data_IF_130465447641
#
_entry.id   IF_130465447641
#
_cell.length_a   1.000
_cell.length_b   1.000
_cell.length_c   1.000
_cell.angle_alpha   90.00
_cell.angle_beta   90.00
_cell.angle_gamma   90.00
#
_symmetry.space_group_name_H-M   'P 1'
#
loop_
_entity.id
_entity.type
_entity.pdbx_description
1 polymer ?
#
# COMPACT_ATOMS: atom_id res chain seq x y z
N UNK A 1 0.91 -20.96 -8.82
CA UNK A 1 2.07 -20.74 -9.92
C UNK A 1 1.23 -20.96 -11.47
N UNK A 2 0.39 -20.25 -11.99
CA UNK A 2 0.46 -19.98 -13.17
C UNK A 2 1.64 -19.52 -13.98
N UNK A 3 2.03 -20.22 -14.71
CA UNK A 3 3.77 -19.48 -15.49
C UNK A 3 2.56 -18.47 -16.37
N UNK A 4 3.28 -17.04 -15.57
CA UNK A 4 2.54 -15.54 -16.26
C UNK A 4 3.70 -15.51 -17.88
N UNK A 5 2.71 -15.72 -18.60
CA UNK A 5 2.72 -15.74 -19.82
C UNK A 5 3.68 -14.58 -20.20
N UNK A 6 4.93 -14.69 -20.26
CA UNK A 6 5.66 -13.45 -20.63
C UNK A 6 5.29 -13.09 -21.38
N UNK A 7 4.59 -11.32 -21.25
CA UNK A 7 3.71 -10.64 -21.94
C UNK A 7 4.93 -10.72 -23.57
N UNK A 8 4.03 -10.63 -24.63
CA UNK A 8 4.15 -11.15 -25.72
C UNK A 8 3.72 -9.90 -26.68
N UNK A 9 4.93 -9.07 -27.50
CA UNK A 9 4.57 -8.35 -28.61
C UNK A 9 4.79 -8.62 -29.56
N UNK A 10 4.35 -8.48 -31.00
CA UNK A 10 4.75 -9.29 -32.42
C UNK A 10 4.50 -7.75 -32.88
N UNK A 11 5.78 -7.75 -33.30
CA UNK A 11 6.84 -6.77 -33.75
C UNK A 11 6.69 -7.30 -36.05
N UNK A 12 5.71 -6.75 -36.42
CA UNK A 12 5.02 -6.76 -37.65
C UNK A 12 6.20 -6.28 -38.81
N UNK A 13 7.04 -6.76 -39.05
CA UNK A 13 8.40 -6.43 -40.50
C UNK A 13 8.32 -7.45 -41.42
N UNK A 14 7.74 -6.74 -42.64
CA UNK A 14 7.92 -7.18 -43.44
C UNK A 14 9.10 -8.01 -44.43
N UNK A 15 10.23 -7.10 -44.10
CA UNK A 15 11.38 -7.85 -44.23
C UNK A 15 11.54 -8.96 -43.54
N UNK A 16 10.95 -9.16 -42.23
CA UNK A 16 11.64 -10.84 -41.33
C UNK A 16 11.01 -11.58 -41.69
N UNK A 17 9.39 -11.28 -42.31
CA UNK A 17 8.92 -12.46 -43.00
C UNK A 17 9.33 -13.07 -43.75
N UNK A 18 10.28 -11.92 -45.37
CA UNK A 18 11.08 -12.63 -46.29
C UNK A 18 12.03 -13.67 -46.13
N UNK A 19 13.08 -12.82 -44.73
CA UNK A 19 14.12 -13.65 -44.47
C UNK A 19 13.78 -14.57 -42.69
N UNK A 20 13.03 -15.65 -43.18
CA UNK A 20 12.68 -16.86 -42.49
C UNK A 20 12.30 -16.40 -40.99
N UNK A 21 11.51 -15.25 -40.54
CA UNK A 21 10.78 -14.54 -39.26
C UNK A 21 12.31 -14.66 -38.05
N UNK A 22 13.15 -13.78 -38.85
CA UNK A 22 14.82 -14.00 -38.12
C UNK A 22 14.32 -12.10 -37.57
N UNK A 23 14.75 -12.79 -36.46
CA UNK A 23 15.47 -10.39 -36.15
C UNK A 23 16.11 -10.71 -35.46
N UNK A 24 17.38 -9.75 -35.68
CA UNK A 24 18.68 -9.08 -34.78
C UNK A 24 18.44 -8.01 -33.84
N UNK A 25 18.69 -8.17 -32.70
CA UNK A 25 18.85 -6.98 -31.63
C UNK A 25 20.26 -6.80 -31.39
N UNK A 26 20.26 -5.42 -31.01
CA UNK A 26 21.73 -4.93 -30.62
C UNK A 26 21.25 -3.68 -29.85
N UNK A 27 21.56 -4.17 -28.16
CA UNK A 27 21.43 -3.22 -27.30
C UNK A 27 22.15 -1.70 -27.78
N UNK A 28 21.50 -0.89 -27.60
CA UNK A 28 21.81 0.76 -27.88
C UNK A 28 21.60 1.78 -26.91
N UNK A 29 22.24 2.92 -26.62
CA UNK A 29 22.26 3.44 -25.17
C UNK A 29 21.14 3.53 -24.57
N UNK A 30 20.83 3.90 -23.49
CA UNK A 30 20.00 4.36 -22.70
C UNK A 30 18.87 2.93 -22.51
N UNK A 31 18.95 1.65 -22.33
CA UNK A 31 18.49 0.67 -22.15
C UNK A 31 16.98 0.51 -23.32
N UNK A 32 17.79 0.59 -24.89
CA UNK A 32 17.18 0.33 -25.75
C UNK A 32 17.79 -0.91 -26.03
N UNK A 33 16.65 -1.44 -27.17
CA UNK A 33 16.84 -2.80 -28.23
C UNK A 33 16.22 -2.14 -29.49
N UNK A 34 17.55 -1.85 -30.48
CA UNK A 34 17.40 -1.81 -31.82
C UNK A 34 17.47 -3.06 -32.41
N UNK A 35 15.81 -3.42 -32.93
CA UNK A 35 15.82 -4.62 -33.86
C UNK A 35 15.13 -4.61 -34.98
N UNK A 36 15.95 -5.34 -35.74
CA UNK A 36 16.04 -5.42 -37.61
C UNK A 36 16.32 -6.30 -38.00
N UNK A 37 15.47 -6.72 -38.78
CA UNK A 37 15.53 -8.00 -40.04
C UNK A 37 16.85 -8.43 -40.03
N UNK A 38 17.74 -7.68 -40.20
CA UNK A 38 18.58 -7.96 -41.11
C UNK A 38 20.17 -8.41 -40.23
N UNK A 39 21.10 -9.23 -40.67
CA UNK A 39 22.19 -9.64 -39.72
C UNK A 39 23.17 -8.61 -39.60
N UNK A 40 23.81 -8.16 -38.70
CA UNK A 40 24.82 -7.33 -38.47
C UNK A 40 26.08 -7.96 -39.54
N UNK A 41 26.73 -7.20 -40.60
CA UNK A 41 28.05 -7.36 -41.38
C UNK A 41 28.58 -7.36 -40.37
N UNK A 42 29.66 -8.85 -40.01
CA UNK A 42 30.90 -8.93 -39.62
C UNK A 42 32.09 -8.81 -40.35
N UNK A 43 33.59 -9.05 -39.26
CA UNK A 43 34.81 -8.44 -40.58
C UNK A 43 34.68 -9.57 -41.43
N UNK A 44 34.59 -10.84 -41.60
CA UNK A 44 34.19 -11.81 -42.01
C UNK A 44 33.21 -11.99 -43.22
N UNK A 45 32.22 -11.28 -43.36
CA UNK A 45 31.23 -11.21 -44.24
C UNK A 45 31.77 -9.93 -45.32
N UNK A 46 31.34 -10.23 -46.76
CA UNK A 46 31.49 -9.30 -47.85
C UNK A 46 30.54 -8.72 -47.86
N UNK A 47 29.94 -7.30 -48.10
CA UNK A 47 29.00 -6.21 -47.89
C UNK A 47 28.75 -6.56 -49.50
N UNK A 48 27.70 -7.25 -49.68
CA UNK A 48 26.90 -7.56 -51.23
C UNK A 48 25.49 -6.65 -51.19
N UNK A 49 24.74 -6.57 -52.07
CA UNK A 49 23.62 -5.96 -51.77
C UNK A 49 22.43 -7.14 -51.88
N UNK A 50 21.87 -7.19 -50.96
CA UNK A 50 20.56 -7.91 -51.18
C UNK A 50 19.57 -7.97 -52.25
N UNK A 51 18.95 -8.91 -52.52
CA UNK A 51 18.19 -9.09 -53.55
C UNK A 51 16.92 -7.64 -53.53
N UNK A 52 16.54 -7.77 -52.54
CA UNK A 52 15.25 -6.35 -51.75
C UNK A 52 16.48 -4.98 -51.48
N UNK A 53 17.35 -4.72 -51.84
CA UNK A 53 18.23 -3.65 -51.52
C UNK A 53 17.51 -2.68 -52.41
N UNK A 54 17.49 -1.58 -52.19
CA UNK A 54 16.06 -0.47 -52.37
C UNK A 54 15.30 -0.56 -53.14
N UNK A 55 13.99 -2.13 -53.14
CA UNK A 55 12.99 -2.45 -53.11
C UNK A 55 12.16 -2.30 -51.97
N UNK A 56 12.46 -2.41 -50.77
CA UNK A 56 11.56 -2.56 -49.36
C UNK A 56 12.45 -1.33 -48.32
N UNK A 57 11.58 -0.35 -47.69
CA UNK A 57 11.93 0.05 -46.27
C UNK A 57 12.62 -0.39 -45.74
N UNK A 58 13.72 -0.52 -45.10
CA UNK A 58 14.21 -1.12 -43.97
C UNK A 58 14.29 -0.28 -42.90
N UNK A 59 13.30 -0.81 -41.68
CA UNK A 59 12.37 -0.64 -41.15
C UNK A 59 13.50 -0.69 -39.41
N UNK A 60 14.13 -0.28 -38.62
CA UNK A 60 14.59 -0.25 -37.15
C UNK A 60 13.78 -0.03 -36.19
N UNK A 61 13.14 -0.83 -35.09
CA UNK A 61 12.43 -0.94 -34.21
C UNK A 61 13.26 -0.95 -33.14
N UNK A 62 13.20 0.42 -32.73
CA UNK A 62 13.69 0.44 -30.94
C UNK A 62 12.07 0.17 -30.00
N UNK A 63 13.22 -0.66 -29.47
CA UNK A 63 11.98 -1.02 -28.07
C UNK A 63 12.95 -0.72 -26.90
N UNK A 64 11.89 -0.17 -25.56
CA UNK A 64 12.39 0.68 -24.58
C UNK A 64 11.59 0.07 -23.14
N UNK A 65 12.05 -0.54 -22.29
CA UNK A 65 11.63 -0.71 -21.08
C UNK A 65 9.92 0.66 -20.88
N UNK A 66 9.00 0.20 -20.21
CA UNK A 66 8.18 1.41 -19.81
C UNK A 66 8.27 1.92 -18.88
N UNK A 67 8.41 3.26 -18.56
CA UNK A 67 9.45 4.37 -17.40
C UNK A 67 8.34 4.98 -17.14
N UNK A 68 7.85 4.95 -15.73
CA UNK A 68 6.51 5.77 -15.30
C UNK A 68 6.57 7.19 -15.39
N UNK A 69 8.12 7.58 -15.01
CA UNK A 69 8.56 8.53 -14.45
C UNK A 69 9.22 9.73 -15.79
N UNK A 70 8.45 9.11 -16.74
CA UNK A 70 8.64 10.01 -18.47
C UNK A 70 7.14 10.92 -17.87
N UNK A 71 6.29 10.65 -17.49
CA UNK A 71 5.10 11.62 -17.08
C UNK A 71 5.53 12.84 -16.07
N UNK A 72 5.08 13.78 -16.25
CA UNK A 72 5.26 14.81 -15.36
C UNK A 72 4.57 15.00 -14.58
N UNK A 73 3.94 14.64 -13.74
CA UNK A 73 3.60 14.13 -12.22
C UNK A 73 4.37 13.43 -11.47
N UNK A 74 4.74 11.93 -12.13
CA UNK A 74 5.71 11.36 -11.46
C UNK A 74 6.94 11.73 -11.49
N UNK A 75 7.50 12.48 -12.19
CA UNK A 75 8.76 13.07 -12.47
C UNK A 75 8.81 14.44 -11.46
N UNK A 76 8.44 14.89 -10.61
CA UNK A 76 7.97 15.66 -9.78
C UNK A 76 8.11 14.96 -8.40
N UNK A 77 7.34 13.81 -8.20
CA UNK A 77 7.48 13.43 -7.26
C UNK A 77 8.98 12.24 -6.94
N UNK A 78 9.72 12.27 -8.48
CA UNK A 78 11.03 11.73 -7.83
C UNK A 78 12.10 12.81 -7.62
N UNK A 79 11.72 13.82 -8.13
CA UNK A 79 12.80 15.25 -7.53
C UNK A 79 12.60 15.67 -5.88
N UNK A 80 11.53 15.51 -5.66
CA UNK A 80 10.91 15.77 -4.14
C UNK A 80 11.36 14.55 -3.40
N UNK A 81 11.26 13.27 -3.85
CA UNK A 81 11.97 12.20 -2.96
C UNK A 81 13.36 11.65 -2.97
N UNK A 82 13.99 12.48 -4.36
CA UNK A 82 15.40 12.40 -3.79
C UNK A 82 16.14 13.23 -2.87
N UNK A 83 15.26 14.76 -3.06
CA UNK A 83 16.04 15.33 -1.89
C UNK A 83 15.55 14.49 -0.05
N UNK A 84 14.55 14.35 0.32
CA UNK A 84 13.72 13.31 0.91
C UNK A 84 15.62 12.04 1.29
N UNK A 85 15.50 11.44 0.41
CA UNK A 85 16.10 10.21 0.37
C UNK A 85 17.97 10.78 0.74
N UNK A 86 18.53 11.82 0.20
CA UNK A 86 20.05 12.59 0.41
C UNK A 86 19.57 13.12 1.89
N UNK A 87 18.24 13.58 2.51
CA UNK A 87 18.30 13.77 3.67
C UNK A 87 18.60 12.90 4.51
N UNK A 88 17.91 11.26 4.03
CA UNK A 88 18.19 9.83 4.94
C UNK A 88 19.09 9.78 4.94
N UNK A 89 19.95 9.86 3.61
CA UNK A 89 21.47 9.46 4.02
C UNK A 89 22.42 10.01 5.05
N UNK A 90 22.19 11.92 5.09
CA UNK A 90 22.93 12.21 6.19
C UNK A 90 22.49 11.67 7.41
N UNK A 91 22.10 10.92 8.09
CA UNK A 91 21.75 10.69 9.26
C UNK A 91 22.46 9.03 9.62
N UNK A 92 23.07 8.34 8.25
CA UNK A 92 23.96 7.69 8.27
C UNK A 92 24.08 6.83 9.28
N UNK A 93 22.58 5.96 9.53
CA UNK A 93 22.13 5.12 10.70
C UNK A 93 22.69 5.44 12.17
N UNK A 94 22.45 6.61 12.19
CA UNK A 94 22.78 7.62 13.54
C UNK A 94 22.07 8.07 13.96
N UNK A 95 20.60 8.76 13.19
CA UNK A 95 19.39 9.36 13.91
C UNK A 95 18.41 8.93 14.70
N UNK A 96 17.95 9.41 15.22
CA UNK A 96 16.86 9.14 16.53
C UNK A 96 15.49 8.54 15.54
N UNK A 97 15.22 8.01 16.42
CA UNK A 97 13.66 7.52 16.11
C UNK A 97 13.10 8.42 15.34
N UNK A 98 12.60 9.77 15.99
CA UNK A 98 11.76 10.59 15.82
C UNK A 98 12.35 11.28 14.24
N UNK A 99 13.34 11.54 13.66
CA UNK A 99 13.86 11.60 12.41
C UNK A 99 13.19 10.86 11.46
N UNK A 100 13.38 9.64 11.95
CA UNK A 100 13.16 8.52 10.57
C UNK A 100 11.84 8.36 10.46
N UNK A 101 10.92 8.50 11.44
CA UNK A 101 9.05 8.85 11.17
C UNK A 101 9.20 10.23 10.66
N UNK A 102 9.65 11.16 10.90
CA UNK A 102 9.75 12.42 10.31
C UNK A 102 9.90 12.02 8.46
N UNK A 103 11.50 11.60 7.92
CA UNK A 103 11.24 11.17 7.12
C UNK A 103 10.01 9.79 6.33
N UNK A 104 9.99 9.32 6.84
CA UNK A 104 8.98 8.18 6.05
C UNK A 104 7.61 9.35 5.97
N UNK A 105 7.12 10.19 7.13
CA UNK A 105 6.13 11.21 6.99
C UNK A 105 5.88 11.73 5.86
N UNK A 106 6.99 12.45 5.45
CA UNK A 106 7.69 12.98 4.16
C UNK A 106 7.61 12.57 3.29
N UNK A 107 7.97 11.37 2.62
CA UNK A 107 7.54 10.14 1.78
C UNK A 107 6.21 9.99 1.54
N UNK A 108 5.23 9.69 2.53
CA UNK A 108 4.08 9.44 2.66
C UNK A 108 3.09 10.71 2.15
N UNK A 109 3.73 12.30 2.52
CA UNK A 109 3.15 13.27 2.38
C UNK A 109 3.87 13.32 0.34
N UNK A 110 4.77 13.32 0.11
CA UNK A 110 4.90 13.24 -1.25
C UNK A 110 4.22 12.48 -2.07
N UNK A 111 3.53 11.43 -1.82
CA UNK A 111 2.92 10.29 -2.33
C UNK A 111 1.62 10.64 -2.58
N UNK A 112 0.81 11.16 -1.39
CA UNK A 112 -0.47 11.82 -1.54
C UNK A 112 -0.14 13.13 -2.28
N UNK A 113 0.54 13.70 -2.23
CA UNK A 113 0.34 15.14 -3.38
C UNK A 113 0.28 14.65 -4.55
N UNK A 114 1.40 13.22 -4.89
CA UNK A 114 1.14 12.86 -6.41
C UNK A 114 0.05 11.97 -6.67
N UNK A 115 -0.79 11.42 -5.59
CA UNK A 115 -2.31 11.08 -5.64
C UNK A 115 -3.11 12.08 -6.85
N UNK A 116 -3.15 13.08 -5.22
CA UNK A 116 -3.77 14.02 -5.56
C UNK A 116 -3.99 14.67 -7.10
N UNK A 117 -2.39 14.75 -7.62
CA UNK A 117 -2.02 15.94 -8.74
C UNK A 117 -2.56 14.27 -9.95
N UNK A 118 -2.49 13.37 -9.86
CA UNK A 118 -3.28 12.15 -10.53
C UNK A 118 -4.75 12.57 -10.44
N UNK A 119 -5.04 12.36 -9.43
CA UNK A 119 -6.35 12.28 -9.23
C UNK A 119 -7.49 13.70 -10.05
N UNK A 120 -6.51 14.73 -9.75
CA UNK A 120 -7.34 16.31 -10.41
C UNK A 120 -6.78 15.89 -12.05
N UNK A 121 -6.20 15.53 -12.34
CA UNK A 121 -5.13 15.36 -14.15
C UNK A 121 -6.26 14.00 -14.58
N UNK A 122 -6.51 13.25 -14.08
CA UNK A 122 -7.43 12.22 -14.60
C UNK A 122 -9.20 12.77 -14.32
N UNK A 123 -9.40 13.45 -13.52
CA UNK A 123 -10.70 14.44 -13.90
C UNK A 123 -10.86 15.71 -14.56
N UNK A 124 -10.28 15.80 -15.43
CA UNK A 124 -9.70 17.11 -16.44
C UNK A 124 -10.47 16.21 -17.75
N UNK A 125 -11.11 17.25 -17.91
CA UNK A 125 -12.32 17.63 -19.07
C UNK A 125 -11.25 17.75 -20.68
N UNK A 126 -9.83 18.01 -20.46
CA UNK A 126 -9.49 18.96 -21.95
C UNK A 126 -8.97 17.07 -22.62
N UNK A 127 -9.17 17.69 -23.83
CA UNK A 127 -8.46 16.26 -24.79
C UNK A 127 -7.30 15.21 -24.76
N UNK A 128 -6.83 16.41 -24.14
CA UNK A 128 -4.73 15.39 -23.94
C UNK A 128 -5.29 14.28 -22.52
N UNK A 129 -5.57 14.69 -21.48
CA UNK A 129 -6.46 14.53 -20.42
C UNK A 129 -7.08 13.04 -20.67
N UNK A 130 -8.12 13.09 -21.39
CA UNK A 130 -8.82 12.05 -21.66
C UNK A 130 -8.14 10.97 -22.31
N UNK A 131 -7.46 10.63 -23.25
CA UNK A 131 -6.64 9.92 -24.23
C UNK A 131 -5.86 9.33 -22.50
N UNK A 132 -5.23 9.93 -21.63
CA UNK A 132 -4.46 9.65 -20.30
C UNK A 132 -4.93 9.05 -19.09
N UNK A 133 -6.62 9.47 -19.69
CA UNK A 133 -7.51 8.92 -18.46
C UNK A 133 -6.98 7.58 -17.74
N UNK A 134 -7.21 6.51 -18.41
CA UNK A 134 -6.82 5.02 -18.16
C UNK A 134 -5.79 4.91 -17.18
N UNK A 135 -4.32 5.50 -18.12
CA UNK A 135 -3.09 5.16 -17.31
C UNK A 135 -3.21 5.79 -16.07
N UNK A 136 -3.67 7.16 -15.86
CA UNK A 136 -3.55 8.31 -14.29
C UNK A 136 -4.37 7.28 -13.33
N UNK A 137 -5.56 6.75 -13.68
CA UNK A 137 -6.45 5.35 -13.00
C UNK A 137 -5.26 4.18 -12.68
N UNK A 138 -4.73 4.13 -13.62
CA UNK A 138 -3.34 2.56 -13.05
C UNK A 138 -2.61 3.41 -12.24
N UNK A 139 -2.28 5.07 -12.49
CA UNK A 139 -0.94 5.05 -11.74
C UNK A 139 -1.63 5.65 -10.27
N UNK A 140 -2.90 6.32 -9.87
CA UNK A 140 -3.70 5.96 -8.97
C UNK A 140 -3.70 4.52 -8.23
N UNK A 141 -3.88 3.82 -8.63
CA UNK A 141 -4.31 2.05 -8.21
C UNK A 141 -2.56 2.30 -7.58
N UNK A 142 -1.71 2.16 -8.18
CA UNK A 142 -0.40 1.71 -7.77
C UNK A 142 0.06 2.74 -6.72
N UNK A 143 0.19 3.76 -6.39
CA UNK A 143 0.81 4.76 -5.73
C UNK A 143 -0.05 4.89 -4.62
N UNK A 144 -1.74 4.31 -4.69
CA UNK A 144 -2.42 4.01 -3.41
C UNK A 144 -2.01 3.17 -3.11
N UNK A 145 -1.66 1.89 -3.70
CA UNK A 145 -1.18 0.62 -3.15
C UNK A 145 0.22 0.86 -2.17
N UNK A 146 0.66 1.53 -2.64
CA UNK A 146 2.33 1.93 -2.20
C UNK A 146 2.06 2.78 -0.89
N UNK A 147 1.06 3.88 -0.63
CA UNK A 147 0.46 4.52 0.09
C UNK A 147 0.76 3.91 1.64
N UNK A 148 -0.81 2.67 1.09
CA UNK A 148 -1.17 1.49 1.84
C UNK A 148 -0.49 1.51 2.80
N UNK A 149 0.86 0.11 1.63
CA UNK A 149 2.26 -0.44 2.40
C UNK A 149 2.68 0.49 3.21
N UNK A 150 3.04 1.36 2.87
CA UNK A 150 3.95 2.33 3.47
C UNK A 150 3.09 2.90 4.78
N UNK A 151 2.10 3.19 5.00
CA UNK A 151 1.73 3.75 6.32
C UNK A 151 1.71 2.93 7.04
N UNK A 152 1.23 1.30 6.62
CA UNK A 152 1.15 0.11 7.56
C UNK A 152 2.68 0.04 8.12
N UNK A 153 3.66 -0.14 7.19
CA UNK A 153 4.93 -0.26 7.19
C UNK A 153 5.60 1.05 8.82
N UNK A 154 4.95 1.65 8.10
CA UNK A 154 5.32 3.10 9.85
C UNK A 154 5.05 2.66 10.83
N UNK A 155 3.94 2.08 10.70
CA UNK A 155 3.25 1.46 11.88
C UNK A 155 3.65 0.59 12.86
N UNK A 156 3.82 -0.63 12.05
CA UNK A 156 4.66 -1.91 12.60
C UNK A 156 6.31 -1.74 12.50
N UNK A 157 6.69 -0.78 12.11
CA UNK A 157 8.31 -0.92 11.94
C UNK A 157 8.96 0.24 12.90
N UNK A 158 8.00 1.24 12.17
CA UNK A 158 8.70 2.37 12.48
C UNK A 158 8.38 3.36 14.17
N UNK A 159 7.45 2.58 14.41
CA UNK A 159 6.23 2.66 15.50
C UNK A 159 6.33 2.16 16.82
N UNK A 160 7.36 1.16 16.98
CA UNK A 160 7.65 0.38 18.19
C UNK A 160 7.42 1.04 19.78
N UNK A 161 6.15 1.21 19.99
CA UNK A 161 6.12 1.57 21.43
C UNK A 161 6.82 0.55 22.03
N UNK A 162 6.88 1.13 23.87
CA UNK A 162 7.24 -0.10 25.01
C UNK A 162 5.70 -1.10 24.87
N UNK A 163 5.05 -0.29 24.47
CA UNK A 163 3.79 -1.29 24.99
C UNK A 163 3.75 -2.44 23.78
N UNK A 164 3.74 -2.23 22.62
CA UNK A 164 3.51 -3.11 21.76
C UNK A 164 2.35 -3.46 20.82
N UNK A 165 1.30 -2.64 21.28
CA UNK A 165 0.12 -2.66 21.43
C UNK A 165 -0.02 -1.95 19.87
N UNK A 166 -1.41 -2.27 19.23
CA UNK A 166 -0.65 -1.88 17.88
C UNK A 166 -2.18 -2.04 17.78
N UNK A 167 -3.14 -1.85 18.18
CA UNK A 167 -4.58 -1.82 17.64
C UNK A 167 -5.24 0.10 17.39
N UNK A 168 -4.98 0.76 17.85
CA UNK A 168 -5.42 2.36 17.67
C UNK A 168 -4.46 2.74 16.77
N UNK A 169 -3.30 2.58 16.56
CA UNK A 169 -2.18 2.77 15.07
C UNK A 169 -3.25 2.32 14.02
N UNK A 170 -3.60 0.86 13.98
CA UNK A 170 -4.64 0.15 12.95
C UNK A 170 -5.98 0.98 12.82
N UNK A 171 -6.76 1.52 13.57
CA UNK A 171 -7.45 2.07 13.99
C UNK A 171 -7.22 3.27 13.16
N UNK A 172 -6.40 4.16 13.38
CA UNK A 172 -6.20 5.44 12.43
C UNK A 172 -5.83 4.90 10.87
N UNK A 173 -5.32 3.64 11.12
CA UNK A 173 -4.99 3.22 9.22
C UNK A 173 -5.95 3.52 8.64
N UNK A 174 -7.15 2.47 9.05
CA UNK A 174 -7.82 2.33 8.47
C UNK A 174 -8.77 3.34 8.03
N UNK A 175 -8.94 4.47 9.19
CA UNK A 175 -9.58 5.74 8.79
C UNK A 175 -9.37 6.30 7.55
N UNK A 176 -7.59 6.31 7.39
CA UNK A 176 -7.06 6.53 6.73
C UNK A 176 -7.31 6.46 5.23
N UNK A 177 -7.19 5.23 4.69
CA UNK A 177 -7.82 4.52 4.14
C UNK A 177 -9.25 4.11 3.41
N UNK A 178 -9.64 4.25 4.15
CA UNK A 178 -11.40 3.66 4.12
C UNK A 178 -11.74 4.75 5.01
N UNK A 179 -12.06 5.86 4.18
CA UNK A 179 -13.18 7.53 5.11
C UNK A 179 -14.62 7.41 4.47
N UNK A 180 -15.18 6.74 4.03
CA UNK A 180 -16.79 6.42 3.18
C UNK A 180 -17.30 6.29 4.53
N UNK A 181 -17.35 6.10 5.48
CA UNK A 181 -17.90 6.11 6.98
C UNK A 181 -18.29 7.09 7.35
N UNK A 182 -16.69 7.61 7.34
CA UNK A 182 -16.61 9.14 8.48
C UNK A 182 -17.27 10.15 7.33
N UNK A 183 -17.05 10.14 6.08
CA UNK A 183 -17.73 11.20 4.75
C UNK A 183 -19.17 11.15 4.78
N UNK A 184 -19.96 9.91 4.63
CA UNK A 184 -21.02 9.74 5.24
C UNK A 184 -21.83 10.37 6.34
N UNK A 185 -21.08 10.29 7.42
CA UNK A 185 -21.34 10.84 8.83
C UNK A 185 -21.38 11.73 9.00
N UNK A 186 -20.52 12.53 8.29
CA UNK A 186 -20.81 14.10 8.29
C UNK A 186 -21.73 14.57 7.60
N UNK A 187 -22.22 13.85 6.27
CA UNK A 187 -23.27 14.46 5.36
C UNK A 187 -24.28 14.03 6.15
N UNK A 188 -24.74 12.87 7.25
CA UNK A 188 -25.22 12.25 7.98
C UNK A 188 -25.47 13.95 9.22
N UNK A 189 -24.89 14.34 9.78
CA UNK A 189 -24.56 15.32 10.66
C UNK A 189 -25.19 16.86 10.74
N UNK A 190 -24.67 17.15 9.31
CA UNK A 190 -24.95 18.30 8.55
C UNK A 190 -27.04 18.35 8.67
N UNK A 191 -27.11 17.15 8.14
CA UNK A 191 -28.63 16.68 8.27
C UNK A 191 -29.07 16.78 9.42
N UNK A 192 -28.32 16.96 11.07
CA UNK A 192 -28.96 17.06 12.03
C UNK A 192 -30.05 16.21 11.95
N UNK A 193 -31.28 16.34 13.17
CA UNK A 193 -32.27 15.22 13.44
C UNK A 193 -32.89 14.82 12.07
N UNK A 194 -32.60 15.27 10.72
CA UNK A 194 -33.32 14.52 9.34
C UNK A 194 -32.73 14.05 9.20
N UNK A 195 -31.63 13.72 9.23
CA UNK A 195 -30.73 12.79 8.84
C UNK A 195 -31.10 11.10 9.70
N UNK A 196 -31.57 10.71 10.39
CA UNK A 196 -32.48 9.47 11.02
C UNK A 196 -33.12 9.16 9.76
N UNK A 197 -33.84 9.68 9.21
CA UNK A 197 -34.54 9.37 8.18
C UNK A 197 -33.96 8.81 6.64
N UNK A 198 -32.53 9.48 6.66
CA UNK A 198 -31.99 8.44 5.38
C UNK A 198 -31.93 6.76 5.40
N UNK A 199 -31.96 6.19 4.63
CA UNK A 199 -31.85 4.85 4.58
C UNK A 199 -30.33 4.71 5.16
N UNK A 200 -29.17 5.60 4.92
CA UNK A 200 -27.76 5.42 5.05
C UNK A 200 -27.48 5.13 6.45
N UNK A 201 -28.51 5.74 7.48
CA UNK A 201 -28.14 6.28 8.90
C UNK A 201 -27.88 5.11 9.35
N UNK A 202 -28.45 3.75 9.21
CA UNK A 202 -28.16 2.52 9.84
C UNK A 202 -26.55 1.65 10.03
N UNK A 203 -26.49 1.96 8.11
CA UNK A 203 -25.23 1.52 7.77
C UNK A 203 -23.62 2.34 7.98
N UNK A 204 -24.51 3.77 8.19
CA UNK A 204 -23.02 4.47 8.30
C UNK A 204 -23.10 4.16 9.84
N UNK A 205 -23.68 4.19 10.86
CA UNK A 205 -23.73 3.80 12.22
C UNK A 205 -22.65 2.18 12.32
N UNK A 206 -23.15 1.41 12.11
CA UNK A 206 -22.78 0.26 11.77
C UNK A 206 -21.38 -0.16 10.97
N UNK A 207 -20.86 0.72 9.76
CA UNK A 207 -19.78 0.96 9.52
C UNK A 207 -18.75 1.77 10.30
N UNK A 208 -19.50 2.91 11.08
CA UNK A 208 -18.45 3.41 11.82
C UNK A 208 -17.87 2.74 13.17
N UNK A 209 -19.33 2.14 13.95
CA UNK A 209 -18.87 0.82 14.91
C UNK A 209 -17.35 0.16 14.82
N UNK A 210 -17.74 -0.50 13.26
CA UNK A 210 -17.37 -1.86 12.94
C UNK A 210 -15.41 -0.95 12.62
N UNK A 211 -15.36 -0.02 12.35
CA UNK A 211 -13.89 0.72 12.08
C UNK A 211 -13.58 1.64 13.37
N UNK A 212 -14.16 1.39 14.72
CA UNK A 212 -13.76 1.73 15.90
C UNK A 212 -14.26 3.25 16.19
N UNK A 213 -15.02 3.55 15.21
CA UNK A 213 -15.39 5.53 15.71
C UNK A 213 -16.42 5.24 16.33
N UNK A 214 -16.28 4.97 17.61
CA UNK A 214 -17.50 5.17 18.60
C UNK A 214 -18.28 6.32 19.00
N UNK A 215 -16.37 7.72 19.16
CA UNK A 215 -17.37 8.97 19.41
C UNK A 215 -18.77 9.56 18.32
N UNK A 216 -17.86 9.56 16.73
CA UNK A 216 -18.82 9.86 16.04
C UNK A 216 -20.02 9.35 16.10
N UNK A 217 -20.42 7.74 16.20
CA UNK A 217 -21.53 7.17 15.98
C UNK A 217 -22.08 7.88 17.47
N UNK A 218 -21.61 7.86 18.31
CA UNK A 218 -22.48 8.41 19.63
C UNK A 218 -23.05 9.82 19.30
N UNK A 219 -21.99 10.28 18.38
CA UNK A 219 -23.04 12.06 18.25
C UNK A 219 -23.90 11.66 17.29
N UNK A 220 -23.95 10.57 16.60
CA UNK A 220 -25.17 10.64 15.63
C UNK A 220 -26.19 9.95 16.18
N UNK A 221 -26.03 8.88 17.05
CA UNK A 221 -26.97 8.38 17.94
C UNK A 221 -27.99 9.90 18.45
N UNK A 222 -26.81 10.61 19.25
CA UNK A 222 -27.89 11.92 20.22
C UNK A 222 -28.77 12.58 19.37
N UNK A 223 -28.30 12.61 18.10
CA UNK A 223 -29.50 13.36 17.20
C UNK A 223 -30.41 12.84 16.81
N UNK A 224 -30.45 11.67 17.36
CA UNK A 224 -31.79 10.68 16.65
C UNK A 224 -33.18 11.15 17.92
N UNK A 225 -34.47 11.43 16.77
CA UNK A 225 -35.22 12.17 17.31
C UNK A 225 -35.86 11.18 19.02
N UNK A 226 -35.26 9.77 18.98
CA UNK A 226 -36.07 8.72 20.03
C UNK A 226 -34.77 8.68 21.20
N UNK A 227 -33.85 9.77 20.95
CA UNK A 227 -32.38 9.71 21.55
C UNK A 227 -32.84 10.16 23.59
N UNK A 228 -33.77 10.30 23.86
CA UNK A 228 -34.30 10.42 25.43
C UNK A 228 -35.03 8.85 26.01
N UNK A 229 -35.01 7.65 24.97
CA UNK A 229 -35.89 7.19 25.19
C UNK A 229 -34.68 5.97 25.75
N UNK A 230 -35.51 4.57 26.99
CA UNK A 230 -34.46 3.96 27.64
C UNK A 230 -33.47 3.18 26.82
N UNK A 231 -34.17 2.67 25.74
CA UNK A 231 -32.90 1.95 25.17
C UNK A 231 -32.15 2.85 24.56
N UNK A 232 -31.91 4.01 24.24
CA UNK A 232 -31.14 4.67 23.29
C UNK A 232 -30.18 5.08 24.78
N UNK A 233 -30.79 5.73 25.82
CA UNK A 233 -30.01 6.12 26.80
C UNK A 233 -28.80 4.90 27.36
N UNK A 234 -29.17 3.58 27.13
CA UNK A 234 -28.95 2.58 28.05
C UNK A 234 -27.47 1.87 26.66
N UNK A 235 -28.04 2.21 25.57
CA UNK A 235 -26.84 1.98 24.02
C UNK A 235 -25.64 3.29 24.47
N UNK A 236 -26.33 4.52 24.65
CA UNK A 236 -24.99 5.89 24.54
C UNK A 236 -24.49 5.56 26.11
N UNK A 237 -24.88 4.71 27.35
CA UNK A 237 -23.84 4.68 28.05
C UNK A 237 -23.15 3.28 28.29
N UNK A 238 -23.75 2.35 27.31
CA UNK A 238 -22.94 1.21 27.30
C UNK A 238 -21.30 1.90 26.39
N UNK A 239 -22.13 2.63 25.29
CA UNK A 239 -20.74 3.40 24.10
C UNK A 239 -19.82 4.10 25.02
N UNK A 240 -20.28 4.77 25.98
CA UNK A 240 -19.66 6.14 26.60
C UNK A 240 -18.81 5.49 27.88
N UNK A 241 -18.92 4.07 28.21
CA UNK A 241 -18.23 3.67 29.60
C UNK A 241 -17.17 2.91 28.92
N UNK A 242 -17.30 2.32 27.69
CA UNK A 242 -16.33 1.66 27.29
C UNK A 242 -14.88 1.68 26.98
N UNK A 243 -13.92 0.77 27.58
CA UNK A 243 -12.78 1.29 28.37
C UNK A 243 -12.10 1.41 27.08
N UNK A 244 -11.05 2.62 27.04
CA UNK A 244 -10.06 2.24 25.71
C UNK A 244 -8.61 2.12 26.37
N UNK A 245 -7.77 1.63 25.64
CA UNK A 245 -6.00 1.37 26.33
C UNK A 245 -5.19 3.03 25.78
N UNK A 246 -5.47 3.55 26.77
CA UNK A 246 -4.08 4.67 26.77
C UNK A 246 -3.20 4.32 26.88
N UNK A 247 -1.63 4.06 26.50
CA UNK A 247 -0.45 3.94 27.21
C UNK A 247 0.46 5.10 28.03
N UNK A 248 -0.06 6.48 27.82
CA UNK A 248 0.23 6.98 28.65
C UNK A 248 -0.98 7.28 29.97
N UNK A 249 -2.12 6.81 29.72
CA UNK A 249 -3.08 6.67 31.15
C UNK A 249 -2.45 5.75 32.26
N UNK A 250 -1.07 5.72 32.16
CA UNK A 250 -0.51 5.22 33.21
C UNK A 250 -0.87 3.80 34.15
N UNK A 251 -2.14 2.60 33.13
CA UNK A 251 -2.78 1.84 33.48
C UNK A 251 -2.04 0.37 33.05
N UNK A 252 -1.75 -0.51 33.77
CA UNK A 252 -1.05 -1.53 33.47
C UNK A 252 -2.35 -2.63 32.50
N UNK A 253 -1.24 -3.36 31.31
CA UNK A 253 -2.03 -4.13 30.44
C UNK A 253 -3.11 -4.58 31.13
N UNK A 254 -3.06 -5.20 32.41
CA UNK A 254 -3.84 -6.27 33.16
C UNK A 254 -4.82 -5.66 33.73
N UNK A 255 -4.38 -4.40 34.12
CA UNK A 255 -5.81 -3.41 34.66
C UNK A 255 -6.67 -3.16 33.85
N UNK A 256 -6.09 -2.75 32.75
CA UNK A 256 -7.30 -2.43 31.65
C UNK A 256 -7.86 -3.55 31.25
N UNK A 257 -7.26 -4.54 30.39
CA UNK A 257 -8.08 -6.39 30.48
C UNK A 257 -9.26 -6.56 31.54
N UNK A 258 -8.76 -6.40 32.89
CA UNK A 258 -9.94 -6.43 33.75
C UNK A 258 -11.39 -6.01 33.79
N UNK A 259 -10.78 -4.64 33.77
CA UNK A 259 -12.34 -3.48 33.42
C UNK A 259 -12.75 -3.37 32.40
N UNK A 260 -12.09 -3.95 31.09
CA UNK A 260 -12.72 -4.12 29.31
C UNK A 260 -13.55 -5.09 29.30
N UNK A 261 -13.31 -6.50 30.33
CA UNK A 261 -13.78 -7.73 30.70
C UNK A 261 -15.00 -7.41 31.63
N UNK A 262 -15.22 -6.62 32.83
CA UNK A 262 -16.08 -6.07 33.37
C UNK A 262 -17.62 -5.38 32.45
N UNK A 263 -16.27 -4.57 31.74
CA UNK A 263 -17.64 -3.73 30.94
C UNK A 263 -18.30 -4.70 29.84
N UNK A 264 -17.44 -5.71 29.33
CA UNK A 264 -18.58 -6.89 28.36
C UNK A 264 -19.35 -7.83 28.47
N UNK A 265 -18.63 -8.05 29.92
CA UNK A 265 -19.65 -8.88 30.90
C UNK A 265 -21.46 -7.91 31.62
N UNK A 266 -21.11 -7.33 32.03
CA UNK A 266 -22.31 -5.85 32.41
C UNK A 266 -23.40 -6.08 30.64
N UNK A 267 -22.32 -5.68 29.75
CA UNK A 267 -23.15 -5.30 28.72
C UNK A 267 -23.88 -6.82 28.21
N UNK A 268 -23.46 -7.35 28.06
CA UNK A 268 -23.89 -8.99 27.80
C UNK A 268 -24.94 -9.43 28.32
N UNK A 269 -24.97 -9.08 29.75
CA UNK A 269 -25.76 -9.21 30.74
C UNK A 269 -26.92 -8.04 30.40
N UNK A 270 -26.52 -6.55 29.97
CA UNK A 270 -27.94 -6.46 29.24
C UNK A 270 -28.68 -6.33 28.21
N UNK A 271 -27.91 -7.16 27.31
CA UNK A 271 -28.31 -7.71 26.19
C UNK A 271 -29.52 -8.59 26.62
N UNK A 272 -28.59 -9.72 27.17
CA UNK A 272 -29.76 -10.78 28.13
C UNK A 272 -30.69 -11.17 28.51
N UNK A 273 -31.19 -9.54 29.25
CA UNK A 273 -32.07 -9.28 29.57
C UNK A 273 -33.46 -8.32 28.57
N UNK A 274 -33.14 -8.82 27.46
CA UNK A 274 -33.88 -7.50 26.53
C UNK A 274 -34.43 -6.62 26.89
N UNK A 275 -33.24 -5.83 27.25
CA UNK A 275 -33.96 -4.29 27.36
C UNK A 275 -33.52 -3.83 26.36
N UNK A 276 -32.91 -3.95 25.36
CA UNK A 276 -32.63 -3.20 23.38
C UNK A 276 -33.60 -4.03 22.62
N UNK A 277 -34.25 -4.85 23.16
CA UNK A 277 -35.30 -5.70 22.00
C UNK A 277 -36.01 -4.84 21.46
N UNK A 278 -36.61 -3.83 22.17
CA UNK A 278 -37.79 -3.03 21.74
C UNK A 278 -37.00 -2.48 20.43
N UNK A 279 -35.70 -2.10 19.64
CA UNK A 279 -35.34 -1.22 19.33
C UNK A 279 -34.10 -2.36 18.03
N UNK A 280 -34.43 -3.06 17.19
CA UNK A 280 -33.44 -4.01 17.06
C UNK A 280 -32.21 -3.78 15.90
N UNK A 281 -32.18 -2.28 15.49
CA UNK A 281 -31.04 -1.87 14.91
C UNK A 281 -30.13 -1.54 15.99
N UNK A 282 -30.41 -1.07 17.17
CA UNK A 282 -29.99 -1.24 18.45
C UNK A 282 -28.86 -1.47 18.87
N UNK A 283 -30.27 -3.07 19.61
CA UNK A 283 -29.60 -4.12 19.55
C UNK A 283 -28.83 -5.12 18.62
N UNK A 284 -28.56 -4.80 17.33
CA UNK A 284 -27.57 -5.02 16.75
C UNK A 284 -26.38 -4.96 16.56
N UNK A 285 -26.24 -2.93 16.78
CA UNK A 285 -24.92 -2.36 16.69
C UNK A 285 -24.65 -2.88 18.67
N UNK A 286 -25.27 -2.73 19.03
CA UNK A 286 -24.72 -3.12 20.97
C UNK A 286 -24.03 -4.78 20.50
N UNK A 287 -24.50 -5.48 19.69
CA UNK A 287 -23.91 -6.76 19.89
C UNK A 287 -22.56 -6.93 18.54
N UNK A 288 -22.72 -5.71 17.98
CA UNK A 288 -21.36 -5.98 16.94
C UNK A 288 -20.08 -4.97 18.26
N UNK A 289 -20.24 -3.92 18.98
CA UNK A 289 -19.62 -3.93 19.75
C UNK A 289 -19.13 -4.74 20.90
N UNK A 290 -19.63 -6.18 21.46
CA UNK A 290 -19.68 -7.37 22.37
C UNK A 290 -18.70 -7.83 21.19
N UNK A 291 -18.70 -7.98 20.24
CA UNK A 291 -18.00 -8.81 19.39
C UNK A 291 -18.97 -10.19 18.92
N UNK A 292 -20.09 -9.88 18.57
CA UNK A 292 -21.02 -11.37 18.34
C UNK A 292 -20.61 -11.55 17.19
N UNK A 293 -20.20 -12.70 16.64
CA UNK A 293 -19.61 -13.98 15.57
C UNK A 293 -20.71 -13.81 14.56
N UNK A 294 -21.69 -14.29 14.79
CA UNK A 294 -22.38 -14.15 13.63
C UNK A 294 -22.78 -12.75 12.99
N UNK A 295 -23.28 -11.90 14.14
CA UNK A 295 -23.85 -10.19 13.04
C UNK A 295 -22.11 -10.15 12.62
N UNK A 296 -21.17 -10.26 13.29
CA UNK A 296 -19.60 -9.98 12.51
C UNK A 296 -19.52 -10.73 11.24
N UNK A 297 -19.94 -11.59 11.06
CA UNK A 297 -19.92 -12.31 9.57
C UNK A 297 -21.55 -11.80 8.26
N UNK A 298 -22.37 -11.53 9.14
CA UNK A 298 -23.47 -10.93 8.60
C UNK A 298 -22.78 -9.99 7.76
N UNK A 299 -22.23 -8.57 8.51
CA UNK A 299 -21.74 -7.50 8.06
C UNK A 299 -20.51 -7.51 7.04
N UNK A 300 -19.40 -8.68 7.19
CA UNK A 300 -18.57 -8.44 6.67
C UNK A 300 -18.55 -9.23 5.40
N UNK A 301 -19.42 -10.35 5.21
CA UNK A 301 -20.01 -10.91 3.63
C UNK A 301 -20.09 -9.55 2.56
N UNK A 302 -20.32 -8.70 3.16
CA UNK A 302 -20.53 -7.92 2.03
C UNK A 302 -19.48 -6.51 2.11
N UNK A 303 -18.27 -7.03 2.39
CA UNK A 303 -17.16 -5.77 2.51
C UNK A 303 -16.07 -6.27 1.31
N UNK A 304 -14.89 -5.47 0.65
CA UNK A 304 -14.48 -5.71 -0.41
C UNK A 304 -13.75 -6.05 0.24
N UNK A 305 -12.57 -5.74 1.31
CA UNK A 305 -11.44 -5.84 1.58
C UNK A 305 -11.44 -6.27 3.11
N UNK A 306 -10.55 -7.65 3.18
CA UNK A 306 -10.65 -8.56 4.80
C UNK A 306 -10.32 -7.83 5.38
N UNK A 307 -9.28 -6.43 5.72
CA UNK A 307 -8.50 -5.30 6.53
C UNK A 307 -8.78 -4.52 6.88
N UNK A 308 -10.21 -4.01 5.96
CA UNK A 308 -11.41 -2.61 6.22
C UNK A 308 -11.95 -3.33 7.86
N UNK A 309 -12.18 -4.01 8.13
CA UNK A 309 -12.82 -4.35 9.25
C UNK A 309 -12.21 -4.86 10.54
N UNK A 310 -11.04 -5.37 9.90
CA UNK A 310 -10.37 -6.30 11.13
C UNK A 310 -9.63 -5.46 12.36
N UNK A 311 -9.25 -3.85 12.32
CA UNK A 311 -9.14 -3.29 13.45
C UNK A 311 -9.80 -3.12 14.42
N UNK A 312 -11.60 -2.79 13.85
CA UNK A 312 -12.85 -2.74 14.63
C UNK A 312 -12.64 -3.65 15.41
N UNK A 313 -12.57 -4.74 14.54
CA UNK A 313 -12.71 -6.28 14.99
C UNK A 313 -12.02 -6.66 16.33
N UNK A 314 -10.84 -6.16 16.19
CA UNK A 314 -9.92 -6.06 17.41
C UNK A 314 -9.74 -5.04 18.50
N UNK A 315 -10.52 -4.14 18.32
CA UNK A 315 -10.77 -3.38 19.19
C UNK A 315 -11.82 -4.11 20.31
N UNK A 316 -12.59 -4.32 19.46
CA UNK A 316 -13.88 -5.04 20.51
C UNK A 316 -13.86 -6.31 21.31
N UNK A 317 -12.52 -6.97 20.58
CA UNK A 317 -12.04 -8.70 21.08
C UNK A 317 -11.09 -8.70 21.46
N UNK A 318 -10.00 -8.10 21.12
CA UNK A 318 -8.35 -7.93 21.96
C UNK A 318 -8.24 -6.64 21.38
N UNK A 319 -8.64 -5.84 22.58
CA UNK A 319 -7.69 -4.64 22.13
C UNK A 319 -6.48 -3.98 23.23
N UNK A 320 -6.21 -5.39 23.15
CA UNK A 320 -4.35 -4.90 24.11
C UNK A 320 -3.98 -5.61 22.93
N UNK A 321 -4.09 -6.31 21.76
CA UNK A 321 -3.45 -6.82 20.67
C UNK A 321 -1.95 -6.62 20.30
N UNK A 322 -1.09 -7.16 20.62
CA UNK A 322 0.29 -6.98 20.08
C UNK A 322 0.77 -7.50 19.07
N UNK A 323 2.31 -6.57 17.92
CA UNK A 323 2.48 -6.78 17.29
C UNK A 323 2.96 -8.26 16.66
N UNK A 324 3.12 -9.15 17.50
CA UNK A 324 3.45 -10.48 17.82
C UNK A 324 2.29 -11.28 17.24
N UNK A 325 1.08 -11.16 17.82
CA UNK A 325 -0.09 -11.96 17.92
C UNK A 325 -0.81 -11.21 16.63
N UNK A 326 -0.21 -10.54 16.02
CA UNK A 326 -1.20 -9.63 14.79
C UNK A 326 -1.05 -10.92 13.73
N UNK A 327 -0.38 -11.44 13.47
CA UNK A 327 0.09 -12.39 12.15
C UNK A 327 -0.74 -13.50 11.71
N UNK A 328 -0.89 -14.24 13.21
CA UNK A 328 -1.73 -15.16 13.41
C UNK A 328 -3.28 -15.02 13.33
N UNK A 329 -3.73 -13.75 14.02
CA UNK A 329 -5.05 -12.91 13.99
C UNK A 329 -5.36 -12.74 12.28
N UNK A 330 -4.89 -12.53 12.05
CA UNK A 330 -4.78 -11.60 10.64
C UNK A 330 -4.88 -12.44 9.89
N UNK A 331 -4.63 -13.92 10.15
CA UNK A 331 -4.65 -15.09 8.75
C UNK A 331 -6.01 -15.64 9.40
N UNK A 332 -6.30 -15.69 10.58
CA UNK A 332 -7.46 -16.79 11.07
C UNK A 332 -8.90 -15.40 10.57
N UNK A 333 -8.49 -14.71 10.89
CA UNK A 333 -9.68 -13.33 10.28
C UNK A 333 -9.94 -13.50 8.72
N UNK A 334 -8.76 -13.61 8.10
CA UNK A 334 -8.60 -13.77 6.26
C UNK A 334 -9.73 -15.14 6.05
N UNK A 335 -9.18 -15.98 7.04
CA UNK A 335 -9.61 -17.44 6.56
C UNK A 335 -11.22 -17.53 6.96
N UNK A 336 -11.64 -16.66 7.80
CA UNK A 336 -12.77 -16.40 8.31
C UNK A 336 -13.99 -15.35 7.18
N UNK A 337 -13.31 -14.70 6.99
CA UNK A 337 -13.34 -13.51 5.74
C UNK A 337 -14.20 -14.13 4.23
N UNK A 338 -12.39 -15.01 3.78
CA UNK A 338 -12.78 -15.82 2.63
C UNK A 338 -13.65 -17.14 2.86
N UNK A 339 -14.02 -17.72 4.19
CA UNK A 339 -15.26 -18.54 4.03
C UNK A 339 -16.52 -18.73 3.96
N UNK A 340 -17.15 -16.98 3.60
CA UNK A 340 -17.67 -16.76 4.39
C UNK A 340 -18.30 -16.28 2.69
N UNK A 341 -17.58 -16.58 1.37
CA UNK A 341 -17.41 -15.61 -0.08
C UNK A 341 -18.11 -16.52 -1.01
N UNK A 342 -18.40 -18.35 -0.60
CA UNK A 342 -18.01 -19.68 -1.31
C UNK A 342 -17.35 -19.50 -2.38
N UNK A 343 -16.15 -19.55 -2.44
CA UNK A 343 -15.41 -19.38 -3.15
C UNK A 343 -14.56 -20.55 -2.65
N UNK A 344 -14.48 -21.57 -4.31
CA UNK A 344 -13.22 -22.78 -3.65
C UNK A 344 -11.60 -22.62 -3.58
N UNK A 345 -11.18 -21.40 -4.53
CA UNK A 345 -10.18 -20.98 -3.71
C UNK A 345 -9.93 -19.31 -3.83
N UNK A 346 -8.98 -19.31 -2.50
CA UNK A 346 -8.66 -18.34 -1.81
C UNK A 346 -7.78 -17.26 -2.92
N UNK A 347 -6.82 -18.24 -3.67
CA UNK A 347 -5.71 -17.42 -4.02
C UNK A 347 -6.25 -16.56 -4.84
N UNK A 348 -7.06 -16.91 -5.96
CA UNK A 348 -7.87 -16.31 -6.53
C UNK A 348 -8.72 -14.93 -5.97
N UNK A 349 -9.34 -14.66 -5.21
CA UNK A 349 -9.75 -13.84 -3.96
C UNK A 349 -8.91 -12.66 -4.06
N UNK A 350 -7.50 -12.95 -3.12
CA UNK A 350 -6.71 -12.30 -3.15
C UNK A 350 -6.01 -11.52 -4.12
N UNK A 351 -6.13 -9.88 -4.15
CA UNK A 351 -5.53 -8.82 -4.83
C UNK A 351 -3.77 -8.78 -4.22
N UNK A 352 -2.99 -8.53 -5.17
CA UNK A 352 -1.97 -8.71 -4.53
C UNK A 352 -1.30 -8.09 -3.31
N UNK A 353 -2.16 -6.41 -3.79
CA UNK A 353 -1.76 -6.07 -2.26
C UNK A 353 -2.29 -6.56 -0.84
N UNK A 354 -3.74 -7.13 -1.12
CA UNK A 354 -3.93 -8.20 0.45
C UNK A 354 -2.68 -8.75 0.43
N UNK A 355 -2.06 -9.74 -0.26
CA UNK A 355 -0.99 -10.39 0.01
C UNK A 355 0.26 -9.77 0.52
N UNK A 356 0.29 -8.43 0.27
CA UNK A 356 1.40 -7.63 0.58
C UNK A 356 0.74 -7.60 2.54
N UNK A 357 -0.34 -6.70 2.62
CA UNK A 357 -0.97 -6.62 3.87
C UNK A 357 -0.74 -7.87 4.40
N UNK A 358 -1.34 -8.63 4.25
CA UNK A 358 -0.84 -9.94 4.84
C UNK A 358 0.32 -10.35 5.65
N UNK A 359 1.72 -9.93 4.43
CA UNK A 359 2.89 -10.80 4.41
C UNK A 359 3.25 -9.45 5.76
N UNK A 360 2.99 -7.91 5.69
CA UNK A 360 3.13 -7.35 6.72
C UNK A 360 2.82 -7.49 8.28
N UNK A 361 1.97 -8.04 8.56
CA UNK A 361 0.82 -8.18 9.27
C UNK A 361 1.92 -9.03 10.24
N UNK A 362 2.45 -10.13 9.30
CA UNK A 362 2.97 -11.37 10.24
C UNK A 362 4.94 -11.07 10.32
N UNK A 363 4.81 -10.18 10.04
CA UNK A 363 6.31 -9.40 10.28
C UNK A 363 7.27 -10.72 8.94
N UNK A 364 6.56 -10.63 8.14
CA UNK A 364 7.50 -11.36 6.88
C UNK A 364 8.41 -10.50 6.04
N UNK A 365 9.25 -9.99 6.63
CA UNK A 365 10.21 -8.73 5.64
C UNK A 365 11.08 -9.66 4.60
N UNK A 366 10.87 -10.47 4.37
CA UNK A 366 11.60 -11.13 3.13
C UNK A 366 10.33 -11.06 2.18
N UNK A 367 9.30 -11.66 2.46
CA UNK A 367 8.03 -11.61 1.74
C UNK A 367 7.71 -10.30 1.31
N UNK A 368 7.95 -9.36 2.28
CA UNK A 368 7.07 -7.88 1.98
C UNK A 368 8.28 -7.77 0.88
N UNK A 369 9.43 -7.41 0.81
CA UNK A 369 10.13 -6.84 -0.50
C UNK A 369 9.88 -7.46 -1.01
N UNK A 370 10.06 -8.98 -1.46
CA UNK A 370 9.81 -9.30 -2.67
C UNK A 370 8.73 -9.35 -3.43
N UNK A 371 7.12 -8.69 -2.99
CA UNK A 371 6.07 -8.84 -3.33
C UNK A 371 6.08 -7.14 -3.66
N UNK A 372 6.47 -6.57 -3.29
CA UNK A 372 7.08 -4.51 -3.39
C UNK A 372 7.54 -4.66 -4.74
N UNK A 373 8.57 -5.03 -4.60
CA UNK A 373 9.39 -5.55 -5.91
C UNK A 373 8.89 -5.92 -7.35
N UNK A 374 7.50 -6.77 -6.83
CA UNK A 374 6.57 -6.57 -8.07
C UNK A 374 5.19 -5.63 -8.46
N UNK A 375 5.32 -4.67 -7.97
CA UNK A 375 4.83 -3.50 -8.34
C UNK A 375 5.61 -2.71 -9.22
N UNK A 376 4.23 -2.70 -10.27
CA UNK A 376 4.49 -1.81 -11.55
C UNK A 376 4.87 0.05 -11.21
N UNK A 377 5.89 0.00 -10.42
CA UNK A 377 6.46 1.47 -10.24
C UNK A 377 7.82 2.41 -10.29
N UNK A 378 8.27 1.14 -11.34
CA UNK A 378 9.72 0.80 -11.73
C UNK A 378 10.49 0.68 -10.58
N UNK A 379 10.58 -0.02 -9.64
CA UNK A 379 11.00 -0.26 -8.53
C UNK A 379 11.47 0.89 -7.53
N UNK A 380 10.43 2.04 -7.35
CA UNK A 380 11.11 2.96 -6.60
C UNK A 380 10.62 3.19 -4.54
N UNK A 381 9.63 2.38 -5.11
CA UNK A 381 9.20 1.90 -3.93
C UNK A 381 10.29 0.92 -2.63
N UNK A 382 10.04 -0.17 -3.22
CA UNK A 382 10.86 -1.13 -2.90
C UNK A 382 12.33 -0.11 -1.87
N UNK A 383 12.91 0.56 -3.29
CA UNK A 383 14.26 1.31 -3.55
C UNK A 383 14.55 1.58 -1.64
N UNK A 384 13.30 3.03 -1.62
CA UNK A 384 13.08 4.02 -0.62
C UNK A 384 12.50 3.23 0.70
N UNK A 385 11.66 2.63 0.16
CA UNK A 385 11.50 1.49 1.55
C UNK A 385 12.13 0.72 2.64
N UNK A 386 12.90 -0.23 1.66
CA UNK A 386 14.06 -0.81 2.02
C UNK A 386 15.50 0.17 2.57
N UNK A 387 15.65 1.05 1.88
CA UNK A 387 17.05 2.07 2.85
C UNK A 387 16.29 2.43 3.43
N UNK A 388 15.25 2.87 3.81
CA UNK A 388 14.41 3.66 4.90
C UNK A 388 14.24 2.29 6.29
N UNK A 389 14.25 1.21 6.20
CA UNK A 389 14.11 0.15 6.90
C UNK A 389 15.52 0.00 7.13
N UNK A 390 16.19 -0.32 6.84
CA UNK A 390 17.75 -0.79 6.40
C UNK A 390 18.52 0.54 7.40
N UNK A 391 18.20 1.85 6.69
CA UNK A 391 18.50 3.41 8.00
C UNK A 391 18.55 2.71 9.53
N UNK A 392 16.74 2.43 9.27
CA UNK A 392 16.33 2.94 10.88
C UNK A 392 17.01 1.11 11.59
N UNK A 393 17.85 0.35 10.54
CA UNK A 393 18.13 -0.69 11.98
C UNK A 393 16.78 -2.27 11.72
N UNK A 394 15.49 -2.05 11.51
CA UNK A 394 14.76 -2.78 11.02
C UNK A 394 14.38 -3.78 10.03
N UNK A 395 15.14 -3.47 9.29
CA UNK A 395 15.78 -4.69 8.27
C UNK A 395 16.18 -5.83 8.59
N UNK A 396 15.48 -6.90 9.04
CA UNK A 396 15.96 -8.45 9.79
C UNK A 396 15.18 -9.02 8.48
N UNK A 397 16.73 -9.72 7.87
CA UNK A 397 16.62 -10.72 6.82
C UNK A 397 16.75 -12.00 7.49
N UNK A 398 15.77 -13.47 7.00
CA UNK A 398 16.68 -14.26 7.99
C UNK A 398 18.01 -14.72 7.50
N UNK A 399 18.90 -15.07 8.46
CA UNK A 399 20.13 -15.96 8.30
C UNK A 399 21.19 -15.70 8.64
N UNK A 400 22.78 -16.15 8.76
CA UNK A 400 23.35 -16.48 9.77
C UNK A 400 24.51 -15.02 9.30
N UNK A 401 23.87 -14.80 8.03
CA UNK A 401 24.52 -13.19 7.49
C UNK A 401 24.25 -11.98 7.37
N UNK A 402 23.05 -12.17 8.20
CA UNK A 402 21.91 -10.95 8.08
C UNK A 402 22.24 -9.88 7.55
N UNK A 403 22.95 -9.27 7.92
CA UNK A 403 23.87 -7.80 7.97
C UNK A 403 24.05 -7.55 6.81
N UNK A 404 25.31 -8.31 6.33
CA UNK A 404 25.79 -8.34 4.78
C UNK A 404 24.69 -8.66 3.90
N UNK A 405 23.68 -9.29 3.99
CA UNK A 405 23.07 -9.77 2.66
C UNK A 405 21.81 -8.51 2.60
N UNK A 406 21.63 -8.08 3.84
CA UNK A 406 20.74 -6.81 3.43
C UNK A 406 21.73 -5.54 3.03
N UNK A 407 22.78 -5.58 3.32
CA UNK A 407 23.49 -4.19 2.33
C UNK A 407 23.44 -4.53 1.21
N UNK A 408 23.54 -5.41 0.82
CA UNK A 408 24.20 -6.47 -0.61
C UNK A 408 22.35 -6.17 -1.62
N UNK A 409 21.26 -6.19 -0.80
CA UNK A 409 19.97 -6.20 -1.30
C UNK A 409 19.68 -4.77 -1.79
N UNK A 410 20.27 -3.67 -0.08
CA UNK A 410 19.68 -2.30 0.15
C UNK A 410 21.00 -1.40 -1.93
N UNK A 411 21.93 -2.52 -1.55
CA UNK A 411 22.89 -1.45 -2.56
C UNK A 411 22.33 -2.15 -4.38
N UNK A 412 21.93 -3.27 -4.48
CA UNK A 412 21.37 -3.74 -5.28
C UNK A 412 20.42 -2.96 -6.11
N UNK A 413 19.48 -2.63 -5.27
CA UNK A 413 18.08 -1.64 -5.26
C UNK A 413 18.27 -0.02 -6.09
N UNK A 414 19.45 0.26 -4.84
CA UNK A 414 19.99 1.71 -5.21
C UNK A 414 20.44 1.93 -6.57
N UNK A 415 21.48 0.54 -7.02
CA UNK A 415 22.24 0.64 -7.72
C UNK A 415 21.32 0.52 -9.44
N UNK A 416 20.37 -0.68 -9.15
CA UNK A 416 19.10 -0.93 -10.61
C UNK A 416 18.84 0.82 -10.80
N UNK A 417 17.94 0.97 -9.44
CA UNK A 417 17.00 2.26 -9.59
C UNK A 417 17.65 3.42 -10.02
N UNK A 418 19.31 3.65 -9.66
CA UNK A 418 20.02 5.06 -9.89
C UNK A 418 20.46 5.02 -11.28
N UNK A 419 21.09 3.33 -12.08
CA UNK A 419 21.50 3.18 -13.69
C UNK A 419 19.88 3.55 -14.69
N UNK A 420 18.82 3.02 -14.05
CA UNK A 420 17.96 3.38 -14.36
C UNK A 420 16.87 4.74 -15.07
N UNK A 421 17.45 5.82 -13.68
CA UNK A 421 17.31 6.99 -14.01
C UNK A 421 18.42 7.67 -14.97
N UNK A 422 19.62 7.02 -14.89
CA UNK A 422 20.63 7.90 -15.56
C UNK A 422 20.59 7.22 -17.11
N UNK A 423 19.86 6.38 -17.69
CA UNK A 423 19.55 6.34 -18.89
C UNK A 423 18.49 7.30 -19.50
N UNK A 424 18.01 8.36 -18.83
CA UNK A 424 17.30 9.19 -19.10
C UNK A 424 17.91 10.94 -18.83
N UNK A 425 18.03 11.59 -20.10
CA UNK A 425 18.59 13.22 -19.73
C UNK A 425 18.04 13.95 -18.98
N UNK A 426 16.61 13.57 -18.67
CA UNK A 426 16.41 14.47 -17.91
C UNK A 426 16.60 14.17 -15.99
N UNK A 427 16.75 13.12 -15.81
CA UNK A 427 16.95 12.36 -14.32
C UNK A 427 18.51 11.61 -14.30
N UNK A 428 19.41 12.12 -14.86
CA UNK A 428 20.52 11.76 -14.87
C UNK A 428 21.70 12.10 -13.31
N UNK A 429 20.98 13.40 -13.03
CA UNK A 429 21.46 14.18 -11.64
C UNK A 429 20.75 13.61 -10.22
N UNK A 430 19.88 12.94 -10.52
CA UNK A 430 18.93 12.27 -10.13
C UNK A 430 19.77 10.96 -9.33
N UNK A 431 20.32 10.39 -11.02
CA UNK A 431 20.46 8.92 -10.35
C UNK A 431 21.81 8.84 -10.09
N UNK A 432 22.93 10.37 -10.32
CA UNK A 432 23.84 10.06 -9.92
C UNK A 432 24.15 9.98 -8.37
N UNK A 433 22.96 10.83 -7.98
CA UNK A 433 23.06 11.03 -6.31
C UNK A 433 22.44 10.01 -5.71
N UNK A 434 22.14 8.70 -5.94
CA UNK A 434 21.55 7.54 -5.46
C UNK A 434 22.96 6.99 -5.74
N UNK A 435 23.82 6.58 -6.93
CA UNK A 435 24.85 6.13 -6.99
C UNK A 435 26.07 6.29 -6.49
N UNK A 436 25.91 7.56 -5.94
CA UNK A 436 26.83 8.27 -4.94
C UNK A 436 27.14 7.34 -3.51
N UNK A 437 25.90 6.74 -3.21
CA UNK A 437 25.33 6.30 -1.48
C UNK A 437 25.40 4.81 -1.47
N UNK A 438 26.10 3.98 -2.83
CA UNK A 438 25.94 2.12 -3.17
C UNK A 438 27.84 2.25 -2.39
N UNK A 439 27.65 1.75 -1.33
CA UNK A 439 28.87 1.26 -0.73
C UNK A 439 29.96 0.29 -0.85
N UNK A 440 30.04 -0.29 -2.89
CA UNK A 440 30.92 -1.22 -3.27
C UNK A 440 30.94 -0.29 -4.75
N UNK A 441 30.29 0.19 -5.77
CA UNK A 441 29.85 0.32 -6.65
C UNK A 441 30.42 1.95 -6.45
N UNK A 442 30.01 2.53 -5.39
CA UNK A 442 29.94 3.76 -5.58
C UNK A 442 31.13 4.57 -6.06
N UNK A 443 32.12 4.04 -5.26
CA UNK A 443 33.44 4.34 -5.25
C UNK A 443 34.33 4.44 -6.81
N UNK A 444 33.71 3.77 -7.64
CA UNK A 444 34.03 3.70 -9.78
C UNK A 444 33.94 5.38 -9.25
N UNK A 445 34.89 5.73 -10.35
CA UNK A 445 34.78 6.92 -10.75
C UNK A 445 33.85 7.44 -11.59
N UNK A 446 33.12 8.47 -11.51
CA UNK A 446 32.14 9.08 -12.17
C UNK A 446 32.51 9.27 -13.82
N UNK A 447 33.21 9.39 -14.23
CA UNK A 447 33.74 9.09 -15.36
C UNK A 447 33.80 7.57 -16.01
N UNK A 448 33.80 6.20 -15.09
CA UNK A 448 33.87 5.04 -15.23
C UNK A 448 32.03 4.69 -15.23
N UNK A 449 31.57 4.94 -14.35
CA UNK A 449 30.26 4.58 -14.37
C UNK A 449 29.25 5.53 -15.68
N UNK A 450 29.59 6.86 -15.79
CA UNK A 450 29.39 7.46 -17.36
C UNK A 450 29.54 6.14 -18.44
N UNK A 451 30.74 6.11 -18.83
CA UNK A 451 31.26 4.88 -19.23
C UNK A 451 30.29 3.07 -19.51
N UNK A 452 30.17 2.89 -18.33
CA UNK A 452 29.16 1.77 -18.30
C UNK A 452 28.02 1.46 -18.53
N UNK A 453 27.38 2.14 -18.76
CA UNK A 453 26.01 2.89 -18.74
C UNK A 453 25.47 3.67 -19.81
N UNK A 454 26.26 3.86 -20.60
CA UNK A 454 26.59 4.56 -22.16
C UNK A 454 27.34 3.55 -23.05
N UNK A 455 27.40 2.13 -22.67
CA UNK A 455 28.18 1.11 -23.66
C UNK A 455 27.19 -0.35 -23.25
#
# INVERSE_FOLDING_TARGET
>A
MQEQQSPAFSIVDPLSTSFGNTLAGKFVWGNKLAVYAFRPITATTRDEPTEDAGKKPVNIHFLQPEFIFDDPILRSLIAEASSTFVALQKLNCKGYKADYIKISRTYRSIIRACLEKLQEAASSTEPEAMEKCELYQQFIAIFYSIECVWHLSEILFLHPSNSHVVVPQLLEWVRFHFPSYERMATDLLLLGPDGSKSDEYWPCLKGLIMQGQVDVARALLQLHPQAGSAAYEIAEQILKTMPTYNILGGFSVQKFRSQWQYWLTDTERKLAANTLSVEPYLEELIQLVTGDTEIWNTQIHNSQYWYEHLPGHLFYTNPACTHFELGAIANAWLERWASLKSYDNIEHLLKHLDKVILNLMENNMHQVIHSIQLMADNQWFVTHLTDLLYNCGQLQLMGQHQLNDCIKLRDSLLYEFGSNLMTRNSLWQLGMDYLEYCSEQGKIPPTAKMTAILY
#
